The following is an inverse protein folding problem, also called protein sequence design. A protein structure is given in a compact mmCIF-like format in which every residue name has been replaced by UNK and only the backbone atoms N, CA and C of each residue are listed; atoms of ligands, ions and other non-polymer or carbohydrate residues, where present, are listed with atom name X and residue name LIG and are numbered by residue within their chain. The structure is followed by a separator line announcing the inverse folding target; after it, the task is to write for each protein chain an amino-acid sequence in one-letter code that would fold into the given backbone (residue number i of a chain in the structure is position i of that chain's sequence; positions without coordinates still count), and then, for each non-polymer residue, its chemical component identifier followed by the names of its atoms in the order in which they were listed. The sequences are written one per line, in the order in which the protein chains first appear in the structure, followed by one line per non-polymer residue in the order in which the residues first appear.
data_IF_597830402263
#
_entry.id   IF_597830402263
#
_cell.length_a   1.000
_cell.length_b   1.000
_cell.length_c   1.000
_cell.angle_alpha   90.00
_cell.angle_beta   90.00
_cell.angle_gamma   90.00
#
_symmetry.space_group_name_H-M   'P 1'
#
loop_
_entity.id
_entity.type
_entity.pdbx_description
1 polymer ?
#
# COMPACT_ATOMS: atom_id res chain seq x y z
N UNK A 1 -36.59 -11.07 15.50
CA UNK A 1 -35.15 -10.65 14.96
C UNK A 1 -34.29 -11.50 15.88
N UNK A 2 -32.98 -11.94 15.71
CA UNK A 2 -32.17 -11.97 17.51
C UNK A 2 -31.96 -11.13 17.76
N UNK A 3 -31.69 -10.54 18.91
CA UNK A 3 -31.35 -9.47 19.79
C UNK A 3 -29.96 -8.80 19.48
N UNK A 4 -29.16 -9.57 18.89
CA UNK A 4 -28.27 -9.37 17.85
C UNK A 4 -28.12 -8.34 16.59
N UNK A 5 -29.14 -9.03 15.81
CA UNK A 5 -29.36 -8.33 14.59
C UNK A 5 -30.19 -6.64 14.89
N UNK A 6 -30.91 -6.23 16.08
CA UNK A 6 -31.12 -5.21 16.20
C UNK A 6 -30.27 -4.57 16.47
N UNK A 7 -29.10 -4.94 17.05
CA UNK A 7 -28.00 -3.96 17.47
C UNK A 7 -27.51 -3.71 16.29
N UNK A 8 -26.93 -3.87 15.42
CA UNK A 8 -26.73 -4.03 13.79
C UNK A 8 -27.29 -3.38 12.86
N UNK A 9 -28.59 -3.38 12.59
CA UNK A 9 -29.47 -3.20 11.41
C UNK A 9 -29.76 -1.80 12.14
N UNK A 10 -30.03 -0.35 11.15
CA UNK A 10 -30.73 1.00 11.49
C UNK A 10 -31.20 0.55 10.51
N UNK A 11 -32.71 1.37 10.68
CA UNK A 11 -33.54 1.97 9.90
C UNK A 11 -34.34 3.16 9.86
N UNK A 12 -33.97 3.70 8.55
CA UNK A 12 -34.69 5.44 8.46
C UNK A 12 -35.87 5.29 9.11
N UNK A 13 -36.56 4.49 9.27
CA UNK A 13 -37.95 4.51 9.82
C UNK A 13 -37.85 4.68 11.61
N UNK A 14 -37.17 4.54 12.32
CA UNK A 14 -36.87 4.39 13.54
C UNK A 14 -36.78 5.54 14.54
N UNK A 15 -37.68 5.66 15.35
CA UNK A 15 -37.44 6.90 15.62
C UNK A 15 -35.93 7.36 16.62
N UNK A 16 -34.96 7.03 16.50
CA UNK A 16 -33.89 7.27 16.83
C UNK A 16 -32.97 6.98 15.98
N UNK A 17 -33.02 6.65 14.76
CA UNK A 17 -31.90 6.69 13.36
C UNK A 17 -30.58 8.09 13.22
N UNK A 18 -31.21 9.17 13.40
CA UNK A 18 -30.18 9.77 13.10
C UNK A 18 -28.93 9.75 13.90
N UNK A 19 -29.99 9.85 15.57
CA UNK A 19 -28.37 9.75 16.75
C UNK A 19 -27.73 8.02 16.17
N UNK A 20 -28.04 7.18 16.42
CA UNK A 20 -27.89 5.62 15.78
C UNK A 20 -26.94 5.66 14.62
N UNK A 21 -26.63 6.38 13.50
CA UNK A 21 -26.33 6.83 12.13
C UNK A 21 -25.56 8.28 12.29
N UNK A 22 -25.59 8.99 13.00
CA UNK A 22 -23.88 9.61 13.41
C UNK A 22 -23.41 9.36 14.52
N UNK A 23 -23.73 8.30 15.07
CA UNK A 23 -22.95 7.77 16.24
C UNK A 23 -21.97 6.46 15.55
N UNK A 24 -22.64 5.36 14.11
CA UNK A 24 -21.87 5.19 14.29
C UNK A 24 -20.95 5.20 12.72
N UNK A 25 -21.40 7.13 12.27
CA UNK A 25 -20.27 7.45 11.65
C UNK A 25 -19.00 7.90 12.48
N UNK A 26 -19.43 8.48 13.69
CA UNK A 26 -18.86 9.34 13.98
C UNK A 26 -17.62 7.89 14.52
N UNK A 27 -17.96 6.93 15.20
CA UNK A 27 -17.04 5.44 15.15
C UNK A 27 -16.11 4.88 14.49
N UNK A 28 -16.35 4.97 13.16
CA UNK A 28 -16.10 4.48 11.70
C UNK A 28 -14.88 5.53 11.97
N UNK A 29 -14.72 6.98 11.72
CA UNK A 29 -14.01 7.86 11.82
C UNK A 29 -13.20 7.76 12.53
N UNK A 30 -13.25 7.63 14.01
CA UNK A 30 -12.71 7.64 15.22
C UNK A 30 -11.22 6.32 15.09
N UNK A 31 -11.94 5.51 14.54
CA UNK A 31 -11.26 3.90 14.10
C UNK A 31 -10.78 4.25 12.99
N UNK A 32 -10.80 4.84 11.84
CA UNK A 32 -9.68 5.96 10.77
C UNK A 32 -8.59 6.37 11.31
N UNK A 33 -9.04 6.99 12.46
CA UNK A 33 -7.78 8.22 13.01
C UNK A 33 -6.69 7.71 13.18
N UNK A 34 -5.06 8.00 12.62
CA UNK A 34 -4.23 7.50 12.68
C UNK A 34 -4.02 8.39 14.36
N UNK A 35 -2.63 7.67 15.27
CA UNK A 35 -2.44 8.56 16.31
C UNK A 35 -2.13 9.88 16.28
N UNK A 36 -2.34 10.23 17.65
CA UNK A 36 -2.34 11.91 17.41
C UNK A 36 -0.46 12.30 17.94
N UNK A 37 -0.66 13.71 17.66
CA UNK A 37 0.98 13.96 17.63
C UNK A 37 1.38 13.79 18.74
N UNK A 38 0.67 13.97 19.68
CA UNK A 38 1.41 13.76 20.95
C UNK A 38 1.78 12.10 21.64
N UNK A 39 1.07 11.33 20.94
CA UNK A 39 1.12 9.16 21.31
C UNK A 39 2.48 8.73 21.40
N UNK A 40 2.60 8.01 21.90
CA UNK A 40 4.01 6.96 22.13
C UNK A 40 4.33 6.30 20.98
N UNK A 41 3.21 6.24 20.00
CA UNK A 41 3.28 5.90 18.12
C UNK A 41 4.01 6.72 17.56
N UNK A 42 3.54 8.15 17.77
CA UNK A 42 3.84 9.33 16.96
C UNK A 42 5.65 9.54 17.53
N UNK A 43 5.72 9.60 19.07
CA UNK A 43 6.81 9.64 19.08
C UNK A 43 8.16 8.46 18.71
N UNK A 44 7.46 7.18 18.71
CA UNK A 44 8.28 6.14 17.95
C UNK A 44 8.22 6.54 16.71
N UNK A 45 7.84 6.96 15.52
CA UNK A 45 7.90 6.72 14.58
C UNK A 45 8.91 8.35 14.31
N UNK A 46 8.50 8.98 14.84
CA UNK A 46 9.61 10.38 14.77
C UNK A 46 11.10 10.12 15.31
N UNK A 47 11.30 8.87 16.44
CA UNK A 47 12.59 8.70 16.72
C UNK A 47 12.76 7.85 15.54
N UNK A 48 12.16 6.60 15.14
CA UNK A 48 12.57 5.80 14.39
C UNK A 48 13.42 6.57 12.72
N UNK A 49 12.51 7.37 12.44
CA UNK A 49 12.73 8.14 10.92
C UNK A 49 14.08 9.05 11.46
N UNK A 50 14.34 9.66 12.69
CA UNK A 50 14.83 10.73 12.94
C UNK A 50 16.57 9.51 13.29
N UNK A 51 16.59 8.57 13.36
CA UNK A 51 17.42 7.84 13.28
C UNK A 51 17.93 6.78 12.14
N UNK A 52 17.10 6.82 10.93
CA UNK A 52 17.28 6.72 9.66
C UNK A 52 17.81 7.90 8.84
N UNK A 53 17.39 9.47 9.08
CA UNK A 53 17.89 9.99 8.80
C UNK A 53 19.32 10.15 9.29
N UNK A 54 19.83 10.50 9.95
CA UNK A 54 20.99 10.50 11.18
C UNK A 54 22.28 9.51 10.32
N UNK A 55 21.83 8.15 10.86
CA UNK A 55 22.40 6.75 10.62
C UNK A 55 22.48 5.96 9.11
N UNK A 56 21.52 6.46 8.61
CA UNK A 56 20.76 5.87 7.52
C UNK A 56 21.20 4.03 7.31
N UNK A 57 21.49 3.46 6.41
CA UNK A 57 21.26 1.72 6.64
C UNK A 57 22.06 1.10 7.70
N UNK A 58 22.64 1.98 9.02
CA UNK A 58 22.62 1.13 9.92
C UNK A 58 21.88 1.15 10.79
N UNK A 59 20.73 2.03 11.07
CA UNK A 59 19.07 2.28 11.17
C UNK A 59 18.01 1.71 10.95
N UNK A 60 18.42 1.30 9.65
CA UNK A 60 17.71 0.53 8.59
C UNK A 60 17.60 -1.16 9.30
N UNK A 61 19.08 -1.43 9.13
CA UNK A 61 19.54 -2.97 9.77
C UNK A 61 18.99 -3.17 11.09
N UNK A 62 19.18 -2.38 12.10
CA UNK A 62 18.50 -2.28 13.58
C UNK A 62 17.03 -2.48 14.18
N UNK A 63 16.51 -1.43 12.89
CA UNK A 63 14.79 -1.68 13.15
C UNK A 63 14.10 -2.95 12.17
N UNK A 64 14.85 -3.37 11.38
CA UNK A 64 14.61 -4.49 10.75
C UNK A 64 14.62 -5.75 11.51
N UNK A 65 15.65 -6.21 12.24
CA UNK A 65 16.28 -6.82 13.22
C UNK A 65 15.24 -6.54 14.05
N UNK A 66 14.98 -5.69 15.05
CA UNK A 66 13.94 -5.54 15.82
C UNK A 66 12.56 -5.83 15.62
N UNK A 67 11.65 -5.36 14.28
CA UNK A 67 10.56 -5.31 13.83
C UNK A 67 10.31 -6.33 13.00
N UNK A 68 10.70 -7.10 12.24
CA UNK A 68 10.89 -8.24 11.26
C UNK A 68 11.52 -9.44 12.17
N UNK A 69 12.63 -9.43 12.88
CA UNK A 69 13.13 -10.23 13.37
C UNK A 69 13.97 -11.09 12.53
N UNK A 70 14.76 -10.20 11.51
CA UNK A 70 15.38 -10.77 10.34
C UNK A 70 16.71 -9.67 10.40
N UNK A 71 17.84 -10.32 10.58
CA UNK A 71 19.24 -9.80 10.41
C UNK A 71 19.63 -9.59 9.31
N UNK A 72 19.82 -8.42 8.56
CA UNK A 72 20.24 -8.13 7.55
C UNK A 72 21.47 -6.92 7.43
N UNK A 73 22.35 -7.05 6.55
CA UNK A 73 23.49 -6.03 6.71
C UNK A 73 23.38 -5.47 5.24
N UNK A 74 23.82 -3.74 5.08
CA UNK A 74 23.25 -3.20 4.31
C UNK A 74 23.41 -3.50 2.99
N UNK A 75 24.25 -4.22 2.31
CA UNK A 75 24.58 -5.42 1.35
C UNK A 75 23.20 -6.42 1.08
N UNK A 76 22.58 -6.91 1.97
CA UNK A 76 21.73 -7.88 2.05
C UNK A 76 20.36 -7.25 1.60
N UNK A 77 20.06 -6.05 1.68
CA UNK A 77 18.88 -5.00 1.77
C UNK A 77 18.10 -5.55 0.31
N UNK A 78 19.06 -5.18 -0.93
CA UNK A 78 18.96 -5.54 -2.50
C UNK A 78 18.50 -7.17 -2.27
N UNK A 79 17.57 -7.21 -3.16
CA UNK A 79 17.59 -8.40 -3.60
C UNK A 79 17.95 -8.59 -5.40
N UNK A 80 18.91 -10.02 -5.21
CA UNK A 80 19.70 -10.12 -6.27
C UNK A 80 18.49 -10.37 -7.60
N UNK A 81 19.22 -9.92 -8.78
CA UNK A 81 18.42 -10.45 -10.19
C UNK A 81 18.19 -11.71 -10.48
N UNK A 82 19.56 -11.99 -9.88
CA UNK A 82 19.09 -13.97 -9.31
C UNK A 82 17.90 -14.14 -8.95
N UNK A 83 17.73 -14.06 -7.81
CA UNK A 83 16.66 -14.09 -7.04
C UNK A 83 15.41 -14.08 -7.42
N UNK A 84 15.41 -12.44 -7.84
CA UNK A 84 13.86 -12.09 -8.77
C UNK A 84 13.72 -13.40 -9.82
N UNK A 85 14.25 -13.62 -10.94
CA UNK A 85 14.41 -14.18 -11.91
C UNK A 85 14.03 -15.97 -11.65
N UNK A 86 14.51 -16.15 -10.16
CA UNK A 86 14.35 -17.57 -9.65
C UNK A 86 13.14 -18.12 -9.35
N UNK A 87 12.20 -15.94 -8.54
CA UNK A 87 11.01 -16.89 -7.95
C UNK A 87 9.86 -16.55 -9.63
N UNK A 88 10.45 -15.39 -10.38
CA UNK A 88 9.23 -16.11 -11.45
C UNK A 88 9.43 -17.14 -11.86
N UNK A 89 10.80 -17.87 -12.05
CA UNK A 89 10.35 -18.98 -12.69
C UNK A 89 9.47 -20.19 -11.86
N UNK A 90 9.45 -19.87 -10.51
CA UNK A 90 8.89 -20.53 -9.58
C UNK A 90 7.50 -20.38 -9.55
N UNK A 91 6.72 -19.55 -10.26
CA UNK A 91 5.40 -19.32 -10.53
C UNK A 91 4.71 -20.59 -10.94
N UNK A 92 3.46 -20.92 -10.77
CA UNK A 92 2.32 -21.59 -11.51
C UNK A 92 2.24 -21.25 -12.56
N UNK A 93 2.16 -21.74 -13.50
CA UNK A 93 1.46 -21.58 -15.21
C UNK A 93 0.14 -20.77 -14.99
N UNK A 94 -0.46 -21.29 -14.44
CA UNK A 94 -2.13 -20.63 -14.40
C UNK A 94 -1.84 -19.69 -13.50
N UNK A 95 -1.05 -19.98 -12.30
CA UNK A 95 -0.76 -18.37 -11.46
C UNK A 95 -0.40 -17.12 -11.80
N UNK A 96 0.56 -17.32 -13.01
CA UNK A 96 1.50 -16.31 -13.74
C UNK A 96 0.53 -15.93 -15.14
N UNK A 97 -0.30 -16.79 -15.57
CA UNK A 97 -1.30 -16.24 -16.74
C UNK A 97 -1.95 -15.34 -16.05
N UNK A 98 -2.90 -15.63 -15.05
CA UNK A 98 -3.53 -14.94 -14.46
C UNK A 98 -2.87 -13.60 -13.78
N UNK A 99 -1.66 -13.66 -13.38
CA UNK A 99 -1.00 -12.21 -13.18
C UNK A 99 -0.55 -11.23 -14.39
N UNK A 100 -0.25 -12.16 -15.06
CA UNK A 100 -0.47 -11.35 -16.46
C UNK A 100 -1.42 -10.79 -16.81
N UNK A 101 -2.69 -11.31 -16.87
CA UNK A 101 -4.14 -10.60 -17.41
C UNK A 101 -4.16 -9.66 -16.43
N UNK A 102 -4.25 -9.71 -15.16
CA UNK A 102 -4.77 -8.44 -14.36
C UNK A 102 -3.42 -7.32 -14.54
N UNK A 103 -2.10 -7.29 -14.85
CA UNK A 103 -0.96 -6.37 -15.42
C UNK A 103 -1.75 -5.85 -16.52
N UNK A 104 -1.84 -6.76 -17.71
CA UNK A 104 -2.67 -6.00 -19.23
C UNK A 104 -3.36 -5.37 -18.84
N UNK A 105 -4.85 -5.68 -17.97
CA UNK A 105 -6.04 -5.08 -17.55
C UNK A 105 -5.79 -3.88 -16.46
N UNK A 106 -4.84 -3.64 -15.96
CA UNK A 106 -4.54 -2.51 -15.17
C UNK A 106 -3.81 -1.47 -16.30
N UNK A 107 -3.12 -2.04 -16.84
CA UNK A 107 -2.11 -1.16 -17.96
C UNK A 107 -3.04 -0.84 -19.27
N UNK A 108 -4.25 -1.49 -19.39
CA UNK A 108 -5.27 -1.01 -20.45
C UNK A 108 -6.22 -0.30 -20.18
N UNK A 109 -6.19 0.01 -18.46
CA UNK A 109 -6.88 1.14 -17.98
C UNK A 109 -6.16 2.37 -17.53
N UNK A 110 -5.42 2.34 -17.17
CA UNK A 110 -4.10 3.39 -17.04
C UNK A 110 -3.88 4.22 -18.33
N UNK A 111 -3.26 3.20 -19.38
CA UNK A 111 -3.16 4.16 -20.76
C UNK A 111 -4.53 4.85 -20.97
N UNK A 112 -6.29 4.53 -20.98
CA UNK A 112 -7.07 5.02 -21.59
C UNK A 112 -7.31 6.32 -20.20
N UNK A 113 -7.55 5.99 -18.89
CA UNK A 113 -6.89 7.31 -18.15
C UNK A 113 -6.24 8.76 -18.31
N UNK A 114 -4.46 7.90 -18.97
CA UNK A 114 -3.62 8.76 -19.29
C UNK A 114 -3.69 10.21 -19.85
N UNK A 115 -3.51 11.32 -18.72
CA UNK A 115 -3.70 12.75 -19.50
C UNK A 115 -2.48 13.40 -20.06
N UNK A 116 -1.34 12.02 -19.61
CA UNK A 116 0.18 13.44 -20.13
C UNK A 116 0.49 13.38 -21.70
N UNK A 117 0.06 12.71 -22.49
CA UNK A 117 -0.41 12.86 -23.41
C UNK A 117 -1.58 14.15 -24.46
N UNK A 118 -1.77 14.79 -23.64
CA UNK A 118 -2.71 15.81 -23.65
C UNK A 118 -2.35 16.79 -23.26
N UNK A 119 -0.83 17.58 -23.72
CA UNK A 119 -0.01 18.24 -23.75
C UNK A 119 -0.82 19.98 -24.32
N UNK A 120 -1.78 20.33 -24.35
CA UNK A 120 -2.29 21.47 -25.05
C UNK A 120 -1.43 22.55 -24.47
N UNK A 121 -0.81 23.48 -26.06
CA UNK A 121 -0.47 24.74 -26.16
C UNK A 121 -1.79 25.50 -26.90
N UNK A 122 -2.18 26.36 -26.29
CA UNK A 122 -3.12 27.13 -26.71
C UNK A 122 -2.18 28.42 -27.23
N UNK A 123 -2.68 29.41 -27.98
CA UNK A 123 -1.84 30.65 -27.97
C UNK A 123 -1.56 31.50 -26.90
N UNK A 124 -0.33 31.42 -26.40
CA UNK A 124 0.27 32.02 -25.32
C UNK A 124 0.47 30.77 -24.07
N UNK A 125 -0.41 29.92 -23.77
CA UNK A 125 -0.18 28.74 -22.47
C UNK A 125 -0.67 27.97 -22.55
N UNK A 126 -0.24 27.02 -21.76
CA UNK A 126 -0.28 25.28 -21.64
C UNK A 126 -0.17 24.36 -20.49
N UNK A 127 -0.33 23.47 -20.50
CA UNK A 127 -0.55 22.37 -19.23
C UNK A 127 0.78 21.24 -19.91
N UNK A 128 1.87 21.38 -19.42
CA UNK A 128 2.62 20.14 -19.73
C UNK A 128 3.13 19.32 -18.78
N UNK A 129 2.17 18.12 -19.01
CA UNK A 129 2.85 16.76 -17.48
C UNK A 129 3.84 16.46 -18.30
N UNK A 130 4.53 15.68 -16.74
CA UNK A 130 5.67 15.75 -16.87
C UNK A 130 5.91 14.17 -15.36
N UNK A 131 6.11 12.82 -15.91
CA UNK A 131 6.41 11.97 -14.88
C UNK A 131 7.38 12.54 -13.60
N UNK A 132 7.14 12.16 -12.73
CA UNK A 132 7.98 11.94 -11.45
C UNK A 132 9.55 11.03 -12.13
N UNK A 133 10.69 11.64 -10.79
CA UNK A 133 11.56 11.25 -11.74
C UNK A 133 12.00 9.77 -10.99
N UNK A 134 11.51 9.12 -9.66
CA UNK A 134 11.68 8.50 -8.95
C UNK A 134 10.42 8.22 -8.25
N UNK A 135 9.92 6.68 -7.70
CA UNK A 135 8.99 6.46 -7.17
C UNK A 135 9.80 5.39 -6.33
N UNK A 136 8.92 5.13 -5.13
CA UNK A 136 8.78 4.08 -3.67
C UNK A 136 8.00 3.41 -4.06
N UNK A 137 7.39 2.05 -3.47
CA UNK A 137 6.57 1.56 -3.18
C UNK A 137 6.47 0.38 -2.51
N UNK A 138 5.68 0.58 -1.40
CA UNK A 138 5.66 0.02 0.04
C UNK A 138 4.81 -1.44 -0.74
N UNK A 139 5.22 -2.45 -0.76
CA UNK A 139 4.41 -3.82 -0.67
C UNK A 139 3.92 -4.44 1.22
N UNK A 140 3.08 -4.20 1.42
CA UNK A 140 2.69 -5.49 2.93
C UNK A 140 3.07 -6.45 2.72
N UNK A 141 3.72 -6.51 3.75
CA UNK A 141 3.97 -8.22 4.22
C UNK A 141 2.84 -8.95 5.30
N UNK A 142 1.77 -8.76 4.82
CA UNK A 142 0.82 -9.91 5.43
C UNK A 142 0.54 -10.97 5.13
N UNK A 143 -0.36 -11.87 6.33
CA UNK A 143 -0.48 -12.67 6.31
C UNK A 143 -0.26 -13.65 4.93
N UNK A 144 -0.89 -12.62 4.20
CA UNK A 144 -0.93 -13.38 3.02
C UNK A 144 0.01 -12.70 2.13
N UNK A 145 0.04 -12.58 0.54
CA UNK A 145 1.05 -12.55 -0.07
C UNK A 145 0.26 -11.33 -1.11
N UNK A 146 0.55 -10.20 -1.12
CA UNK A 146 0.10 -9.05 -1.92
C UNK A 146 0.15 -8.72 -3.16
N UNK A 147 0.63 -9.36 -4.43
CA UNK A 147 1.21 -9.13 -5.50
C UNK A 147 0.54 -8.45 -6.43
N UNK A 148 -1.07 -8.03 -5.78
CA UNK A 148 -1.88 -7.29 -6.51
C UNK A 148 -1.64 -5.82 -6.43
N UNK A 149 -1.18 -5.46 -5.08
CA UNK A 149 -0.15 -4.27 -4.75
C UNK A 149 0.75 -3.80 -5.61
N UNK A 150 1.52 -4.59 -6.15
CA UNK A 150 3.13 -4.40 -6.96
C UNK A 150 2.11 -3.88 -8.26
N UNK A 151 0.99 -4.24 -8.71
CA UNK A 151 0.63 -4.53 -10.01
C UNK A 151 -0.36 -2.90 -9.96
N UNK A 152 -0.51 -2.58 -8.97
CA UNK A 152 -1.84 -1.75 -8.92
C UNK A 152 -0.98 -0.25 -8.67
N UNK A 153 0.17 -0.26 -8.39
CA UNK A 153 1.64 0.64 -8.21
C UNK A 153 2.35 0.72 -9.04
N UNK A 154 2.92 -0.13 -9.58
CA UNK A 154 4.23 -0.12 -10.13
C UNK A 154 3.39 0.09 -11.85
N UNK A 155 2.34 -0.46 -12.64
CA UNK A 155 1.80 -0.45 -13.34
C UNK A 155 1.29 1.06 -13.81
N UNK A 156 0.62 1.40 -12.99
CA UNK A 156 0.62 3.17 -13.30
C UNK A 156 1.63 4.32 -13.09
N UNK A 157 2.71 4.00 -13.11
CA UNK A 157 4.04 4.51 -12.44
C UNK A 157 4.53 4.47 -13.90
N UNK A 158 4.76 3.19 -14.52
CA UNK A 158 5.40 3.20 -15.49
C UNK A 158 4.15 3.36 -16.63
N UNK A 159 3.17 3.83 -16.81
CA UNK A 159 2.47 4.13 -17.69
C UNK A 159 2.49 5.67 -17.60
N UNK A 160 2.92 6.32 -16.44
CA UNK A 160 3.13 7.81 -16.46
C UNK A 160 4.60 8.25 -17.05
N UNK A 161 5.70 6.82 -17.09
CA UNK A 161 6.55 7.01 -17.90
C UNK A 161 7.52 7.04 -16.57
N UNK A 162 7.36 6.93 -15.36
CA UNK A 162 8.10 6.99 -14.16
C UNK A 162 9.55 5.84 -14.52
N UNK A 163 10.92 6.68 -14.92
CA UNK A 163 12.09 5.58 -14.93
C UNK A 163 12.75 4.89 -13.54
N UNK A 164 12.33 5.36 -12.22
CA UNK A 164 13.22 4.99 -11.36
C UNK A 164 11.73 4.40 -10.58
N UNK A 165 11.85 2.84 -10.35
CA UNK A 165 10.45 2.44 -9.42
C UNK A 165 11.50 1.55 -7.94
N UNK A 166 11.63 1.99 -6.88
CA UNK A 166 12.43 1.39 -5.97
C UNK A 166 11.12 0.71 -4.83
N UNK A 167 10.58 -0.73 -4.91
CA UNK A 167 9.93 -1.20 -4.19
C UNK A 167 10.81 -1.93 -2.83
N UNK A 168 10.14 -1.97 -2.01
CA UNK A 168 9.97 -2.27 -0.88
C UNK A 168 8.89 -3.40 -0.28
N UNK A 169 9.24 -4.67 0.90
CA UNK A 169 9.01 -5.39 1.20
C UNK A 169 9.30 -6.33 2.44
N UNK A 170 8.32 -6.33 3.59
CA UNK A 170 9.34 -6.75 4.34
C UNK A 170 9.57 -8.62 4.84
N UNK A 171 10.83 -8.84 4.90
CA UNK A 171 11.51 -9.80 4.70
C UNK A 171 10.60 -10.91 5.45
N UNK A 172 9.04 -10.86 5.87
CA UNK A 172 8.54 -11.97 6.48
C UNK A 172 8.07 -13.22 5.65
N UNK A 173 8.76 -13.64 4.72
CA UNK A 173 8.64 -15.15 4.62
C UNK A 173 10.02 -15.68 4.64
N UNK A 174 10.09 -16.16 5.68
CA UNK A 174 11.33 -17.09 5.64
C UNK A 174 12.53 -16.44 5.64
N UNK A 175 12.31 -15.56 6.20
CA UNK A 175 13.69 -14.04 6.22
C UNK A 175 13.23 -13.52 5.07
N UNK A 176 12.88 -14.08 4.12
CA UNK A 176 13.00 -12.86 2.46
C UNK A 176 11.64 -12.34 2.45
N UNK A 177 11.44 -11.85 0.70
CA UNK A 177 9.76 -11.10 0.56
C UNK A 177 9.60 -12.68 -0.32
N UNK A 178 7.75 -12.47 -0.13
CA UNK A 178 7.65 -13.86 -0.62
C UNK A 178 7.83 -13.75 -1.90
N UNK A 179 7.68 -15.21 -2.44
CA UNK A 179 8.03 -15.50 -3.96
C UNK A 179 7.58 -14.83 -4.98
N UNK A 180 6.36 -14.98 -5.03
CA UNK A 180 5.32 -14.17 -5.81
C UNK A 180 5.58 -12.91 -6.25
N UNK A 181 5.19 -12.11 -4.77
CA UNK A 181 5.73 -10.26 -5.02
C UNK A 181 7.23 -10.60 -5.80
N UNK A 182 8.26 -11.06 -5.29
CA UNK A 182 9.30 -11.01 -6.16
C UNK A 182 9.42 -11.61 -7.95
N UNK A 183 8.50 -12.36 -8.11
CA UNK A 183 8.26 -12.69 -9.39
C UNK A 183 7.54 -11.94 -10.58
N UNK A 184 6.37 -11.20 -9.63
CA UNK A 184 5.92 -9.94 -9.75
C UNK A 184 6.70 -8.61 -9.91
N UNK A 185 7.59 -8.53 -9.58
CA UNK A 185 8.67 -7.10 -9.52
C UNK A 185 9.26 -7.79 -11.22
N UNK A 186 9.44 -9.31 -11.42
CA UNK A 186 10.45 -9.22 -12.31
C UNK A 186 9.84 -9.42 -13.69
N UNK A 187 8.43 -9.96 -13.77
CA UNK A 187 7.58 -9.90 -14.62
C UNK A 187 7.61 -8.23 -14.88
N UNK A 188 7.28 -7.51 -13.92
CA UNK A 188 7.12 -5.61 -14.30
C UNK A 188 8.37 -5.09 -14.77
N UNK A 189 9.80 -6.09 -14.90
CA UNK A 189 11.24 -5.63 -14.85
C UNK A 189 11.46 -4.67 -14.11
N UNK A 190 11.16 -4.81 -13.20
CA UNK A 190 11.80 -4.02 -11.33
C UNK A 190 12.71 -5.12 -10.66
N UNK A 191 13.74 -3.79 -10.87
CA UNK A 191 15.13 -5.07 -10.53
C UNK A 191 15.80 -4.02 -9.14
N UNK A 192 15.00 -2.97 -8.71
CA UNK A 192 15.36 -2.35 -7.38
C UNK A 192 14.41 -2.24 -6.46
N UNK A 193 14.54 -4.22 -5.94
CA UNK A 193 13.53 -4.39 -4.81
C UNK A 193 14.12 -4.28 -3.26
N UNK A 194 13.99 -4.22 -2.37
CA UNK A 194 14.85 -3.99 -0.51
C UNK A 194 13.66 -4.79 0.23
N UNK A 195 14.13 -5.66 0.86
CA UNK A 195 13.96 -6.64 1.81
C UNK A 195 13.41 -5.82 3.24
N UNK A 196 12.62 -4.73 3.08
CA UNK A 196 12.39 -3.97 4.33
C UNK A 196 11.38 -3.26 4.52
N UNK A 197 10.28 -3.29 5.43
CA UNK A 197 9.59 -2.39 5.63
C UNK A 197 8.76 -1.60 7.01
N UNK A 198 7.80 -1.24 7.07
CA UNK A 198 7.71 -0.39 8.39
C UNK A 198 8.20 1.16 8.25
N UNK A 199 8.41 1.81 9.20
CA UNK A 199 8.63 3.11 9.71
C UNK A 199 10.33 3.55 8.44
N UNK A 200 11.07 2.14 9.42
CA UNK A 200 12.11 2.38 8.56
C UNK A 200 12.35 2.17 7.23
N UNK A 201 11.36 1.23 6.37
CA UNK A 201 11.90 1.38 4.80
C UNK A 201 10.79 2.78 4.20
N UNK A 202 9.95 3.37 4.57
CA UNK A 202 9.61 4.78 4.66
C UNK A 202 10.55 5.56 4.65
N UNK A 203 11.61 5.73 5.71
CA UNK A 203 12.43 7.06 6.09
C UNK A 203 13.68 6.41 5.34
N UNK A 204 13.98 5.38 5.01
CA UNK A 204 15.01 5.15 3.49
C UNK A 204 14.51 5.59 2.60
N UNK A 205 13.55 5.36 2.08
CA UNK A 205 12.86 5.64 0.56
C UNK A 205 13.01 7.45 1.04
N UNK A 206 12.49 8.05 2.45
CA UNK A 206 12.47 9.70 1.57
C UNK A 206 13.41 10.64 2.16
N UNK A 207 14.19 9.85 2.94
CA UNK A 207 15.90 10.52 3.00
C UNK A 207 16.60 10.14 2.39
N UNK A 208 16.66 8.70 1.88
CA UNK A 208 18.01 8.47 1.24
C UNK A 208 18.65 7.84 2.65
N UNK A 209 19.75 6.92 1.78
CA UNK A 209 20.51 6.38 2.42
C UNK A 209 21.87 5.69 1.70
N UNK A 210 22.83 5.23 2.56
CA UNK A 210 24.47 4.67 1.27
C UNK A 210 23.44 3.64 0.60
N UNK A 211 22.78 3.05 0.91
CA UNK A 211 22.42 1.64 -0.26
C UNK A 211 21.59 1.84 -0.80
N UNK A 212 20.46 3.35 -0.86
CA UNK A 212 19.10 3.43 -1.05
C UNK A 212 18.87 4.94 -1.58
N UNK A 213 18.86 5.37 -2.59
CA UNK A 213 18.36 6.28 -3.21
C UNK A 213 17.40 6.97 -2.89
N UNK A 214 16.70 8.09 -2.19
CA UNK A 214 15.79 8.94 -2.09
C UNK A 214 15.05 9.15 -3.15
N UNK A 215 13.92 9.17 -2.93
CA UNK A 215 12.41 8.67 -4.42
C UNK A 215 11.42 10.36 -4.50
N UNK A 216 10.88 10.57 -5.15
CA UNK A 216 10.20 11.54 -5.07
C UNK A 216 8.49 11.52 -4.70
N UNK A 217 8.23 10.62 -4.73
CA UNK A 217 6.88 9.83 -4.35
C UNK A 217 6.85 8.79 -3.85
N UNK A 218 6.51 8.33 -2.40
CA UNK A 218 6.30 6.95 -1.73
C UNK A 218 4.74 7.09 -2.48
N UNK A 219 4.34 5.56 -2.28
CA UNK A 219 3.12 4.97 -2.70
C UNK A 219 2.77 3.47 -2.28
N UNK A 220 1.65 3.07 -2.19
CA UNK A 220 0.98 1.57 -1.58
C UNK A 220 0.64 2.06 -0.22
N UNK A 221 -0.19 0.94 0.15
CA UNK A 221 -0.65 0.70 1.55
C UNK A 221 0.06 0.25 2.18
N UNK A 222 0.04 0.73 3.93
CA UNK A 222 0.61 -0.55 4.86
C UNK A 222 -0.22 -0.39 6.10
N UNK A 223 0.12 -0.79 7.26
CA UNK A 223 -0.27 -0.91 8.87
C UNK A 223 -0.14 0.93 9.25
N UNK A 224 -1.29 0.86 9.89
CA UNK A 224 -0.95 1.92 11.08
C UNK A 224 0.65 2.66 10.93
N UNK A 225 1.80 2.16 11.19
CA UNK A 225 3.30 2.69 11.44
C UNK A 225 3.64 3.09 9.96
N UNK A 226 3.32 2.56 9.03
CA UNK A 226 3.74 2.87 7.32
C UNK A 226 2.69 4.49 7.09
N UNK A 227 1.51 4.05 7.56
CA UNK A 227 0.92 5.45 7.12
C UNK A 227 1.29 6.61 7.78
N UNK A 228 1.28 6.63 9.14
CA UNK A 228 2.11 7.59 10.73
C UNK A 228 3.27 7.84 10.02
N UNK A 229 4.27 6.65 9.53
CA UNK A 229 5.48 7.49 8.89
C UNK A 229 5.27 8.40 8.02
N UNK A 230 4.52 7.54 6.80
CA UNK A 230 4.10 8.56 5.68
C UNK A 230 3.44 10.14 5.92
N UNK A 231 2.60 9.95 6.41
CA UNK A 231 2.66 11.29 7.08
C UNK A 231 3.55 12.24 8.03
N UNK A 232 4.25 11.74 8.17
CA UNK A 232 5.42 12.30 8.72
C UNK A 232 6.27 13.09 7.90
N UNK A 233 6.75 12.31 6.68
CA UNK A 233 7.18 12.46 5.80
C UNK A 233 7.11 13.64 4.90
N UNK A 234 5.80 13.50 4.78
CA UNK A 234 4.63 14.28 3.30
C UNK A 234 4.87 16.02 3.41
N UNK A 235 5.48 16.07 2.14
CA UNK A 235 5.64 17.42 1.70
C UNK A 235 7.19 17.88 1.72
N UNK A 236 7.39 17.48 3.34
CA UNK A 236 9.36 18.45 3.47
C UNK A 236 9.86 17.67 2.75
N UNK A 237 9.74 15.99 2.67
CA UNK A 237 10.66 15.22 2.10
C UNK A 237 10.38 14.47 0.82
N UNK A 238 9.29 14.33 0.57
CA UNK A 238 8.73 13.20 -0.22
C UNK A 238 7.46 13.61 -0.20
N UNK A 239 6.64 13.33 -1.61
CA UNK A 239 4.99 13.29 -1.84
C UNK A 239 4.90 12.15 -1.73
N UNK A 240 3.42 11.70 -0.96
CA UNK A 240 2.67 10.12 -0.54
C UNK A 240 1.27 10.27 -1.83
N UNK A 241 0.88 9.23 -1.85
CA UNK A 241 -0.53 8.99 -2.54
C UNK A 241 -1.05 9.36 -1.60
N UNK A 242 -1.57 8.67 -0.55
CA UNK A 242 -2.91 9.37 0.53
C UNK A 242 -2.18 8.46 2.24
N UNK A 243 -2.88 9.04 2.76
CA UNK A 243 -3.25 8.38 4.18
C UNK A 243 -4.10 7.22 4.13
N UNK A 244 -3.67 6.10 3.80
CA UNK A 244 -5.22 4.88 3.96
C UNK A 244 -5.83 4.93 5.41
N UNK A 245 -6.73 4.85 5.11
CA UNK A 245 -7.65 4.22 6.40
C UNK A 245 -7.82 2.52 6.31
N UNK A 246 -8.22 1.96 7.43
CA UNK A 246 -9.19 0.71 7.23
C UNK A 246 -9.90 0.72 6.06
N UNK A 247 -10.09 -1.01 5.14
CA UNK A 247 -10.78 -1.34 4.52
C UNK A 247 -12.08 -1.16 4.51
N UNK A 248 -13.11 -0.71 3.71
CA UNK A 248 -14.43 -0.31 3.97
C UNK A 248 -15.33 -1.40 2.61
N UNK A 249 -16.36 -1.48 2.57
CA UNK A 249 -17.73 -2.14 1.39
C UNK A 249 -18.78 -1.33 2.04
N UNK A 250 -19.73 -0.06 1.17
CA UNK A 250 -20.91 -0.51 0.60
C UNK A 250 -21.72 -1.04 -0.27
N UNK A 251 -22.81 -2.07 -0.12
CA UNK A 251 -23.34 -2.92 -1.12
C UNK A 251 -25.11 -2.05 -0.72
N UNK A 252 -25.28 -1.75 -2.08
CA UNK A 252 -26.40 -1.24 -2.08
C UNK A 252 -27.62 -2.69 -2.88
N UNK A 253 -28.27 -2.99 -2.48
CA UNK A 253 -28.76 -4.65 -3.06
C UNK A 253 -30.51 -4.22 -2.86
N UNK A 254 -31.44 -4.53 -3.82
CA UNK A 254 -32.56 -4.38 -3.83
C UNK A 254 -33.28 -5.52 -3.85
N UNK A 255 -34.87 -6.06 -3.66
CA UNK A 255 -35.15 -7.66 -4.31
C UNK A 255 -34.77 -8.60 -5.07
N UNK A 256 -33.79 -7.72 -5.71
CA UNK A 256 -33.75 -8.95 -7.21
C UNK A 256 -32.15 -9.26 -6.93
N UNK A 257 -31.34 -8.90 -5.56
CA UNK A 257 -30.20 -9.44 -5.74
C UNK A 257 -30.10 -10.68 -5.12
N UNK A 258 -29.17 -11.45 -5.32
CA UNK A 258 -28.72 -12.63 -5.11
C UNK A 258 -28.42 -12.45 -3.30
N UNK A 259 -29.09 -12.74 -2.73
CA UNK A 259 -28.30 -12.81 -0.71
C UNK A 259 -27.41 -13.26 -0.52
N UNK A 260 -27.03 -14.46 -1.34
CA UNK A 260 -25.77 -15.51 -1.17
C UNK A 260 -24.83 -14.90 -1.48
N UNK A 261 -24.83 -13.84 -2.89
CA UNK A 261 -23.06 -12.76 -3.45
C UNK A 261 -23.03 -11.92 -2.72
N UNK A 262 -24.39 -11.27 -2.14
CA UNK A 262 -24.20 -9.87 -1.24
C UNK A 262 -23.39 -10.60 0.01
N UNK A 263 -23.66 -11.51 0.60
CA UNK A 263 -22.84 -12.19 1.91
C UNK A 263 -21.73 -12.57 1.43
N UNK A 264 -21.11 -13.07 0.26
CA UNK A 264 -20.00 -13.41 -0.24
C UNK A 264 -18.99 -11.94 -0.36
N UNK A 265 -19.71 -10.99 -0.86
CA UNK A 265 -19.08 -9.58 -1.15
C UNK A 265 -18.77 -9.05 0.36
N UNK A 266 -19.72 -9.34 0.97
CA UNK A 266 -19.40 -8.35 2.76
C UNK A 266 -18.15 -9.56 3.35
N UNK A 267 -18.16 -11.15 3.08
CA UNK A 267 -17.81 -11.87 3.61
C UNK A 267 -16.21 -10.91 3.44
N UNK A 268 -15.69 -11.26 1.55
CA UNK A 268 -14.60 -10.52 1.25
C UNK A 268 -14.05 -9.55 1.36
N UNK A 269 -14.75 -8.64 2.21
CA UNK A 269 -14.49 -7.12 2.70
C UNK A 269 -13.36 -7.61 3.82
N UNK A 270 -14.38 -8.28 5.08
CA UNK A 270 -14.19 -8.51 6.60
C UNK A 270 -13.48 -9.52 6.20
N UNK A 271 -12.63 -10.65 5.18
CA UNK A 271 -11.09 -11.08 5.36
C UNK A 271 -10.31 -10.25 5.51
N UNK A 272 -10.12 -8.77 4.88
CA UNK A 272 -8.49 -8.46 4.15
C UNK A 272 -8.26 -8.22 6.35
N UNK A 273 -9.21 -7.44 6.93
CA UNK A 273 -8.41 -7.30 8.37
C UNK A 273 -9.79 -7.57 9.27
N UNK A 274 -8.98 -7.42 10.32
CA UNK A 274 -10.05 -7.14 11.63
C UNK A 274 -10.70 -5.65 12.00
N UNK A 275 -10.21 -5.19 11.61
CA UNK A 275 -10.31 -3.36 11.17
C UNK A 275 -11.14 -3.06 9.79
N UNK A 276 -11.28 -4.67 9.23
CA UNK A 276 -12.54 -4.03 7.57
C UNK A 276 -13.73 -3.79 8.28
N UNK A 277 -15.04 -3.04 7.52
CA UNK A 277 -16.16 -2.98 7.99
C UNK A 277 -16.95 -3.38 6.45
N UNK A 278 -18.23 -3.88 6.40
CA UNK A 278 -18.75 -4.22 5.38
C UNK A 278 -20.27 -3.63 5.85
N UNK A 279 -21.23 -3.20 4.92
CA UNK A 279 -22.47 -2.04 5.12
C UNK A 279 -22.89 -2.71 4.13
N UNK A 280 -24.43 -3.34 4.26
CA UNK A 280 -25.60 -3.76 3.29
C UNK A 280 -26.69 -2.76 3.57
#
# INVERSE_FOLDING_TARGET
MSESLQEILLSSRDAGFEARFARLRSDMLQFARLAGADSEESRTVARVLGEVAEQGDAAVAKYTKQFDRVELKPGEFRVSAQELAKAHAAIDRGLLASLRKAIANVKAYQQRIFIGGRSEFSQGAGIRYTPIRRAGVCVPGAAAPLPSTVIMTVVPAQVAGVKEIAVVSPPRFQGSIHPVILGVCHELGIDEVYRLGGVQAVGALAYGTQTIRKVDKIVGPGNKWVQAAKRHVAGDYVAIDSIAGPSEVLIVANDQANPAWVAADMLSQAEHGTDSSAVV
#
